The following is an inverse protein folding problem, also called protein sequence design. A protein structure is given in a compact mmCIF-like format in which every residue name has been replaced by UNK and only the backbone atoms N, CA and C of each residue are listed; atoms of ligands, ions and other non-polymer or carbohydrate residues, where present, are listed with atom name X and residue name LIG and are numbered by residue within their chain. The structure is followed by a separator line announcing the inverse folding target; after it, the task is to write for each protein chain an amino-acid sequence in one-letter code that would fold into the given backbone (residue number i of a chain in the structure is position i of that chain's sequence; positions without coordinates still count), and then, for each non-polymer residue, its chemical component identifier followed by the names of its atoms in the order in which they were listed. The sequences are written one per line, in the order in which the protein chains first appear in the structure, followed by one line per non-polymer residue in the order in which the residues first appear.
data_IF_865895268099
#
_entry.id   IF_865895268099
#
_cell.length_a   1.000
_cell.length_b   1.000
_cell.length_c   1.000
_cell.angle_alpha   90.00
_cell.angle_beta   90.00
_cell.angle_gamma   90.00
#
_symmetry.space_group_name_H-M   'P 1'
#
loop_
_entity.id
_entity.type
_entity.pdbx_description
1 polymer ?
#
# COMPACT_ATOMS: atom_id res chain seq x y z
N UNK A 1 15.42 22.58 29.23
CA UNK A 1 13.94 22.10 28.39
C UNK A 1 14.85 21.71 27.30
N UNK A 2 14.60 20.82 26.76
CA UNK A 2 14.46 19.82 25.64
C UNK A 2 13.37 19.91 24.46
N UNK A 3 13.37 21.34 23.76
CA UNK A 3 12.24 21.19 22.83
C UNK A 3 11.99 20.05 22.44
N UNK A 4 11.59 19.30 22.20
CA UNK A 4 10.36 17.77 21.79
C UNK A 4 10.05 18.33 20.43
N UNK A 5 11.04 18.48 19.37
CA UNK A 5 10.83 19.05 17.81
C UNK A 5 9.71 17.41 17.74
N UNK A 6 8.62 18.69 17.23
CA UNK A 6 7.10 17.42 16.77
C UNK A 6 7.75 16.71 15.81
N UNK A 7 7.69 15.21 16.12
CA UNK A 7 7.47 14.53 15.26
C UNK A 7 7.43 14.63 13.74
N UNK A 8 8.38 14.44 12.94
CA UNK A 8 7.80 15.19 11.31
C UNK A 8 6.86 14.20 10.77
N UNK A 9 6.80 12.82 10.87
CA UNK A 9 5.85 11.71 10.63
C UNK A 9 5.09 12.10 11.61
N UNK A 10 3.42 12.11 11.67
CA UNK A 10 2.59 12.07 12.63
C UNK A 10 1.27 11.41 11.69
N UNK A 11 0.82 10.07 12.18
CA UNK A 11 -0.57 9.46 11.60
C UNK A 11 -2.04 10.00 12.76
N UNK A 12 -2.57 10.09 11.98
CA UNK A 12 -3.67 10.25 12.60
C UNK A 12 -4.69 8.68 13.27
N UNK A 13 -5.72 8.48 14.20
CA UNK A 13 -5.70 7.45 15.19
C UNK A 13 -5.98 6.54 13.73
N UNK A 14 -6.86 6.78 12.95
CA UNK A 14 -7.16 6.24 11.72
C UNK A 14 -6.34 5.60 10.85
N UNK A 15 -5.43 6.13 10.47
CA UNK A 15 -4.17 5.70 9.47
C UNK A 15 -3.28 5.22 10.44
N UNK A 16 -3.11 5.19 11.53
CA UNK A 16 -2.29 4.24 12.65
C UNK A 16 -3.41 2.78 12.55
N UNK A 17 -4.70 3.26 13.15
CA UNK A 17 -5.48 1.52 12.74
C UNK A 17 -5.36 0.50 11.46
N UNK A 18 -5.87 1.25 10.53
CA UNK A 18 -5.51 0.17 9.43
C UNK A 18 -4.40 0.61 8.92
N UNK A 19 -2.77 1.15 9.25
CA UNK A 19 -1.66 1.35 8.97
C UNK A 19 -1.90 1.84 7.07
N UNK A 20 -2.47 2.50 6.69
CA UNK A 20 -2.82 2.81 5.64
C UNK A 20 -3.17 4.62 5.63
N UNK A 21 -2.52 5.36 4.51
CA UNK A 21 -2.87 7.05 4.07
C UNK A 21 -3.02 7.15 2.69
N UNK A 22 -3.69 7.91 2.49
CA UNK A 22 -4.13 8.32 0.81
C UNK A 22 -2.97 9.01 0.21
N UNK A 23 -3.06 8.59 -1.06
CA UNK A 23 -1.89 9.09 -2.39
C UNK A 23 -1.87 10.13 -1.85
N UNK A 24 -2.35 11.38 -1.78
CA UNK A 24 -2.11 12.74 -1.27
C UNK A 24 -1.96 12.96 -0.07
N UNK A 25 -2.04 12.04 1.29
CA UNK A 25 -1.21 12.04 1.86
C UNK A 25 0.32 12.13 1.71
N UNK A 26 0.15 10.48 1.55
CA UNK A 26 2.11 10.01 0.79
C UNK A 26 2.18 10.91 0.36
N UNK A 27 2.02 12.10 -0.63
CA UNK A 27 2.85 12.81 -1.36
C UNK A 27 2.95 13.81 -0.31
N UNK A 28 2.41 14.35 0.14
CA UNK A 28 2.58 15.20 1.25
C UNK A 28 3.93 15.38 2.33
N UNK A 29 4.32 13.84 2.73
CA UNK A 29 4.76 13.56 3.45
C UNK A 29 6.32 13.34 3.00
N UNK A 30 6.17 12.98 1.60
CA UNK A 30 7.43 12.81 0.52
C UNK A 30 8.36 13.94 0.12
N UNK A 31 7.12 15.15 0.18
CA UNK A 31 7.67 16.37 -0.45
C UNK A 31 7.62 17.77 0.90
N UNK A 32 7.79 16.98 2.03
CA UNK A 32 7.91 17.69 3.16
C UNK A 32 9.63 17.96 3.37
N UNK A 33 10.47 18.99 4.26
CA UNK A 33 11.30 19.36 3.78
C UNK A 33 12.59 18.58 4.76
N UNK A 34 11.95 18.07 5.96
CA UNK A 34 12.37 17.28 6.59
C UNK A 34 12.83 16.07 6.53
N UNK A 35 12.02 15.14 5.62
CA UNK A 35 11.49 13.68 5.13
C UNK A 35 12.90 13.47 4.03
N UNK A 36 13.74 12.29 4.62
CA UNK A 36 14.66 11.46 3.69
C UNK A 36 14.35 10.12 3.05
N UNK A 37 14.24 10.60 1.87
CA UNK A 37 13.95 9.17 0.68
C UNK A 37 14.70 8.25 0.83
N UNK A 38 14.79 7.00 0.63
CA UNK A 38 15.84 6.28 0.98
C UNK A 38 16.11 4.98 -0.52
N UNK A 39 14.48 4.89 -0.60
CA UNK A 39 14.59 4.16 -1.59
C UNK A 39 13.04 4.08 -2.30
N UNK A 40 12.93 4.28 -3.57
CA UNK A 40 11.87 4.13 -4.32
C UNK A 40 12.09 3.00 -5.20
N UNK A 41 11.45 2.08 -5.40
CA UNK A 41 11.81 0.76 -5.98
C UNK A 41 10.72 -0.14 -6.24
N UNK A 42 9.93 -0.60 -7.82
CA UNK A 42 8.89 -1.00 -7.82
C UNK A 42 9.28 -3.22 -7.61
N UNK A 43 8.46 -3.61 -6.64
CA UNK A 43 8.77 -4.86 -6.20
C UNK A 43 7.41 -5.53 -6.33
N UNK A 44 7.31 -6.82 -5.78
CA UNK A 44 6.30 -7.42 -5.63
C UNK A 44 6.48 -8.23 -4.47
N UNK A 45 4.80 -8.60 -3.37
CA UNK A 45 4.49 -9.73 -2.80
C UNK A 45 3.68 -11.19 -3.27
N UNK A 46 3.15 -11.47 -2.11
CA UNK A 46 2.39 -12.49 -2.53
C UNK A 46 0.76 -12.21 -2.54
N UNK A 47 0.60 -11.01 -2.25
CA UNK A 47 -0.36 -10.17 -3.06
C UNK A 47 -0.69 -9.22 -4.30
N UNK A 48 0.62 -9.17 -5.32
CA UNK A 48 1.02 -8.36 -6.34
C UNK A 48 2.24 -7.70 -6.64
N UNK A 49 2.29 -6.19 -7.37
CA UNK A 49 3.08 -5.90 -7.85
C UNK A 49 3.48 -4.49 -7.10
N UNK A 50 3.77 -3.72 -6.72
CA UNK A 50 3.41 -2.10 -5.65
C UNK A 50 5.09 -1.29 -6.65
N UNK A 51 4.99 -0.12 -6.03
CA UNK A 51 5.96 0.97 -5.87
C UNK A 51 6.23 0.75 -4.58
N UNK A 52 7.22 0.50 -3.68
CA UNK A 52 7.87 0.62 -2.46
C UNK A 52 8.69 1.75 -1.91
N UNK A 53 8.25 3.00 -1.61
CA UNK A 53 9.00 3.97 -1.24
C UNK A 53 9.52 3.65 0.71
N UNK A 54 10.72 3.82 0.84
CA UNK A 54 10.97 3.90 2.20
C UNK A 54 11.64 5.55 2.19
N UNK A 55 10.64 6.41 3.58
CA UNK A 55 11.30 6.89 4.52
C UNK A 55 11.50 7.15 5.35
N UNK A 56 13.03 8.36 5.94
CA UNK A 56 12.73 8.39 7.08
C UNK A 56 12.70 10.18 7.49
N UNK A 57 12.18 10.64 8.65
CA UNK A 57 12.67 11.90 9.47
C UNK A 57 13.87 11.89 9.59
N UNK A 58 14.23 13.33 9.12
CA UNK A 58 15.49 13.38 9.72
C UNK A 58 15.67 14.66 10.80
N UNK A 59 14.95 14.76 11.33
CA UNK A 59 14.82 15.72 13.26
C UNK A 59 14.15 14.29 13.61
N UNK A 60 13.68 13.64 13.81
CA UNK A 60 13.40 12.16 14.86
C UNK A 60 14.46 11.32 15.12
N UNK A 61 14.58 10.97 16.68
CA UNK A 61 15.24 10.55 17.25
C UNK A 61 14.76 9.43 18.46
N UNK A 62 14.94 8.20 18.36
CA UNK A 62 15.75 7.27 16.97
C UNK A 62 14.90 7.59 16.28
N UNK A 63 15.64 7.77 14.61
CA UNK A 63 15.39 7.42 13.61
C UNK A 63 14.53 6.23 13.10
N UNK A 64 13.43 6.74 12.24
CA UNK A 64 12.66 5.42 11.96
C UNK A 64 12.75 5.55 10.69
N UNK A 65 12.65 4.21 10.20
CA UNK A 65 12.66 3.99 8.51
C UNK A 65 11.02 3.36 8.34
N UNK A 66 10.16 4.17 7.67
CA UNK A 66 8.83 3.59 7.27
C UNK A 66 9.29 3.41 5.77
N UNK A 67 8.42 2.32 5.44
CA UNK A 67 8.26 1.67 3.77
C UNK A 67 6.52 1.72 3.91
N UNK A 68 6.22 2.53 2.54
CA UNK A 68 5.39 2.71 1.91
C UNK A 68 5.09 1.64 0.76
N UNK A 69 3.37 0.97 0.70
CA UNK A 69 3.49 0.53 -0.50
C UNK A 69 2.54 0.86 -1.40
N UNK A 70 1.99 0.68 -2.64
CA UNK A 70 0.67 1.54 -3.42
C UNK A 70 1.02 1.77 -4.56
N UNK A 71 0.14 2.21 -5.69
CA UNK A 71 0.74 2.34 -6.75
C UNK A 71 0.77 1.21 -7.76
N UNK A 72 -0.16 0.15 -7.62
CA UNK A 72 0.14 -0.85 -7.96
C UNK A 72 -1.13 -2.05 -8.38
N UNK A 73 -1.21 -3.48 -8.81
CA UNK A 73 -1.96 -4.18 -9.32
C UNK A 73 -2.50 -5.38 -8.17
N UNK A 74 -3.33 -5.61 -7.43
CA UNK A 74 -3.22 -6.48 -6.41
C UNK A 74 -3.79 -7.42 -7.25
N UNK A 75 -3.62 -8.53 -6.87
CA UNK A 75 -4.04 -9.72 -8.10
C UNK A 75 -5.56 -10.32 -7.14
N UNK A 76 -5.29 -10.65 -6.31
CA UNK A 76 -6.77 -10.92 -5.38
C UNK A 76 -7.70 -10.45 -5.55
N UNK A 77 -7.85 -8.69 -5.39
CA UNK A 77 -9.03 -7.45 -5.38
C UNK A 77 -8.69 -7.17 -6.80
N UNK A 78 -7.72 -8.04 -8.00
CA UNK A 78 -7.97 -7.87 -9.65
C UNK A 78 -8.37 -6.44 -9.83
N UNK A 79 -7.45 -5.65 -9.69
CA UNK A 79 -7.87 -3.99 -9.52
C UNK A 79 -6.12 -2.97 -8.87
N UNK A 80 -6.18 -2.05 -9.63
CA UNK A 80 -4.72 -1.21 -9.54
C UNK A 80 -5.33 -0.25 -8.19
N UNK A 81 -4.70 0.03 -7.29
CA UNK A 81 -4.06 0.57 -5.98
C UNK A 81 -3.71 2.12 -6.65
N UNK A 82 -4.48 2.72 -6.66
CA UNK A 82 -4.00 4.22 -6.93
C UNK A 82 -3.85 5.21 -5.99
N UNK A 83 -4.86 4.92 -5.21
CA UNK A 83 -5.61 6.20 -4.02
C UNK A 83 -5.02 6.17 -2.74
N UNK A 84 -4.98 4.98 -2.51
CA UNK A 84 -4.25 4.20 -1.03
C UNK A 84 -2.84 3.67 -0.77
N UNK A 85 -1.74 4.25 0.39
CA UNK A 85 -0.82 3.46 0.55
C UNK A 85 -0.63 2.91 2.22
N UNK A 86 -0.33 1.54 2.13
CA UNK A 86 -0.20 0.80 3.05
C UNK A 86 1.30 1.62 3.77
N UNK A 87 1.51 0.82 4.78
CA UNK A 87 2.87 1.36 5.38
C UNK A 87 3.11 0.49 6.68
N UNK A 88 4.53 0.22 6.90
CA UNK A 88 5.03 -0.36 7.79
C UNK A 88 6.70 0.14 8.71
N UNK A 89 6.90 -0.24 9.56
CA UNK A 89 8.52 0.22 10.15
C UNK A 89 8.96 -0.94 9.64
N UNK A 90 9.94 -0.49 8.93
CA UNK A 90 10.97 -1.25 8.65
C UNK A 90 12.42 -1.46 9.58
N UNK A 91 12.68 -2.87 9.66
CA UNK A 91 14.28 -3.40 10.73
C UNK A 91 14.92 -3.34 10.10
N UNK A 92 15.05 -1.80 8.54
CA UNK A 92 16.65 -2.42 8.13
C UNK A 92 17.67 -1.20 9.01
N UNK A 93 18.57 -1.65 9.33
CA UNK A 93 19.86 -0.96 9.93
C UNK A 93 20.25 0.29 8.49
N UNK A 94 19.74 1.62 9.31
CA UNK A 94 19.87 2.53 8.72
C UNK A 94 21.27 3.34 8.86
N UNK A 95 22.11 2.63 8.89
CA UNK A 95 23.33 2.71 9.10
C UNK A 95 23.98 2.84 7.72
N UNK A 96 24.29 3.51 6.79
CA UNK A 96 24.95 3.78 5.36
C UNK A 96 23.85 3.21 4.52
N UNK A 97 22.51 3.76 4.58
CA UNK A 97 21.47 3.83 3.50
C UNK A 97 21.68 4.95 2.85
N UNK A 98 21.17 4.51 1.21
CA UNK A 98 21.39 5.64 0.55
C UNK A 98 20.56 6.36 0.71
N UNK A 99 20.79 7.68 0.00
CA UNK A 99 19.28 8.96 0.32
C UNK A 99 19.55 9.19 -1.80
N UNK A 100 18.09 9.34 -1.82
CA UNK A 100 17.97 9.32 -3.05
C UNK A 100 17.48 10.91 -3.60
N UNK A 101 17.44 11.70 -4.44
CA UNK A 101 17.09 12.94 -4.29
C UNK A 101 15.82 12.96 -4.59
N UNK A 102 15.09 14.55 -4.25
CA UNK A 102 13.36 14.67 -4.29
C UNK A 102 13.03 15.10 -5.21
N UNK A 103 13.75 15.54 -6.01
CA UNK A 103 13.09 15.87 -7.43
C UNK A 103 13.39 14.33 -7.81
N UNK A 104 14.36 13.79 -8.12
CA UNK A 104 13.73 12.24 -8.73
C UNK A 104 13.03 11.52 -8.33
N UNK A 105 13.06 11.47 -7.00
CA UNK A 105 12.07 10.03 -6.28
C UNK A 105 10.51 11.05 -6.42
N UNK A 106 10.30 11.71 -6.84
CA UNK A 106 8.88 12.91 -7.20
C UNK A 106 8.37 12.50 -8.54
N UNK A 107 9.27 12.77 -9.35
CA UNK A 107 9.21 11.73 -10.60
C UNK A 107 9.17 10.86 -10.97
N UNK A 108 9.66 9.57 -10.32
CA UNK A 108 9.30 8.15 -10.27
C UNK A 108 8.33 7.73 -9.83
N UNK A 109 7.61 8.45 -8.78
CA UNK A 109 6.29 8.43 -8.44
C UNK A 109 4.98 8.66 -9.11
N UNK A 110 5.30 9.88 -10.24
CA UNK A 110 4.23 10.16 -10.52
C UNK A 110 4.18 9.55 -12.41
N UNK A 111 5.92 8.94 -12.48
CA UNK A 111 5.65 8.30 -13.53
C UNK A 111 4.64 7.17 -13.37
N UNK A 112 5.16 6.49 -12.28
CA UNK A 112 4.14 5.32 -11.80
C UNK A 112 2.85 5.46 -11.65
N UNK A 113 2.76 6.62 -10.82
CA UNK A 113 1.10 6.98 -11.00
C UNK A 113 0.12 7.34 -12.45
N UNK A 114 1.09 7.83 -12.81
CA UNK A 114 0.15 8.07 -14.53
C UNK A 114 0.31 6.64 -14.89
N UNK A 115 0.90 5.71 -15.15
CA UNK A 115 0.82 4.71 -15.39
C UNK A 115 0.00 3.69 -15.02
N UNK A 116 -0.06 3.63 -13.61
CA UNK A 116 -1.38 3.04 -12.69
C UNK A 116 -2.39 3.48 -13.47
N UNK A 117 -2.50 5.11 -13.28
CA UNK A 117 -4.15 5.74 -13.20
C UNK A 117 -4.62 5.38 -14.59
N UNK A 118 -3.64 5.37 -15.99
CA UNK A 118 -3.86 4.99 -17.51
C UNK A 118 -4.44 3.50 -17.22
N UNK A 119 -3.94 2.51 -16.50
CA UNK A 119 -4.44 1.28 -16.71
C UNK A 119 -5.50 0.41 -15.86
N UNK A 120 -5.92 1.68 -14.50
CA UNK A 120 -6.75 1.44 -14.05
C UNK A 120 -8.17 1.52 -14.60
N UNK A 121 -8.67 0.07 -14.77
CA UNK A 121 -10.02 -0.18 -15.65
C UNK A 121 -11.52 -0.26 -14.81
N UNK A 122 -12.01 0.40 -14.93
CA UNK A 122 -12.92 -0.10 -13.50
C UNK A 122 -13.96 -1.09 -13.70
N UNK A 123 -14.17 -1.91 -14.41
CA UNK A 123 -14.62 -3.25 -14.61
C UNK A 123 -14.43 -4.08 -15.34
N UNK A 124 -13.11 -4.34 -14.88
CA UNK A 124 -12.23 -6.12 -14.75
C UNK A 124 -12.48 -7.02 -13.63
N UNK A 125 -13.00 -6.80 -12.29
CA UNK A 125 -12.81 -7.22 -11.21
C UNK A 125 -13.86 -8.64 -11.46
N UNK A 126 -13.40 -10.25 -11.32
CA UNK A 126 -14.67 -11.48 -11.11
C UNK A 126 -15.40 -10.83 -10.53
N UNK A 127 -16.27 -11.94 -9.77
CA UNK A 127 -16.88 -12.16 -8.87
C UNK A 127 -16.36 -12.57 -7.56
N UNK A 128 -15.32 -13.44 -7.87
CA UNK A 128 -14.13 -13.53 -7.21
C UNK A 128 -13.41 -12.37 -6.32
N UNK A 129 -12.98 -11.50 -7.16
CA UNK A 129 -12.38 -10.28 -6.98
C UNK A 129 -13.35 -9.67 -5.82
N UNK A 130 -14.27 -9.74 -6.32
CA UNK A 130 -15.38 -8.35 -5.61
C UNK A 130 -15.85 -9.21 -4.21
N UNK A 131 -16.26 -10.81 -4.31
CA UNK A 131 -16.01 -11.14 -2.79
C UNK A 131 -14.71 -11.23 -1.94
N UNK A 132 -13.74 -11.02 -2.43
CA UNK A 132 -12.16 -11.06 -1.88
C UNK A 132 -12.06 -9.72 -1.24
N UNK A 133 -12.57 -8.89 -1.99
CA UNK A 133 -12.26 -7.27 -1.52
C UNK A 133 -13.42 -6.95 0.25
N UNK A 134 -14.95 -7.78 -0.49
CA UNK A 134 -15.81 -7.19 0.77
C UNK A 134 -14.74 -7.99 2.00
N UNK A 135 -14.33 -9.33 2.03
CA UNK A 135 -14.13 -10.07 2.74
C UNK A 135 -12.99 -9.30 3.78
N UNK A 136 -11.67 -8.99 2.71
CA UNK A 136 -10.25 -8.27 3.09
C UNK A 136 -10.78 -6.76 3.68
N UNK A 137 -11.69 -5.96 3.41
CA UNK A 137 -12.20 -4.97 4.18
C UNK A 137 -12.86 -4.95 5.37
N UNK A 138 -13.21 -5.96 5.81
CA UNK A 138 -13.66 -6.90 7.30
C UNK A 138 -13.12 -7.35 7.60
N UNK A 139 -11.69 -8.07 7.62
CA UNK A 139 -10.85 -8.83 7.82
C UNK A 139 -9.25 -7.98 7.58
N UNK A 140 -8.15 -9.00 7.36
CA UNK A 140 -6.72 -8.60 7.00
C UNK A 140 -6.99 -9.45 5.43
N UNK A 141 -5.55 -9.35 4.52
CA UNK A 141 -5.68 -9.80 3.21
C UNK A 141 -5.54 -11.15 3.76
N UNK A 142 -4.70 -11.78 4.74
CA UNK A 142 -4.40 -13.16 4.87
C UNK A 142 -5.75 -13.85 5.48
N UNK A 143 -5.77 -13.26 6.16
CA UNK A 143 -7.77 -14.03 6.42
C UNK A 143 -8.77 -13.92 5.48
N UNK A 144 -8.61 -12.81 4.70
CA UNK A 144 -9.53 -12.25 3.65
C UNK A 144 -9.07 -14.28 2.75
N UNK A 145 -8.23 -14.50 2.54
CA UNK A 145 -7.68 -15.42 1.68
C UNK A 145 -8.14 -17.17 2.05
N UNK A 146 -8.11 -16.97 3.19
CA UNK A 146 -8.28 -17.91 4.04
C UNK A 146 -9.98 -18.16 4.33
N UNK A 147 -10.32 -17.44 4.29
CA UNK A 147 -11.89 -17.29 3.75
C UNK A 147 -12.68 -17.30 2.94
N UNK A 148 -11.69 -16.94 1.79
CA UNK A 148 -12.48 -16.54 0.51
C UNK A 148 -11.67 -18.53 0.09
N UNK A 149 -10.95 -19.12 0.45
CA UNK A 149 -10.74 -20.33 0.34
C UNK A 149 -11.95 -21.19 0.72
N UNK A 150 -12.46 -21.15 2.19
CA UNK A 150 -13.61 -21.77 2.71
C UNK A 150 -14.71 -21.39 1.89
N UNK A 151 -15.13 -20.20 2.02
CA UNK A 151 -16.40 -19.53 1.58
C UNK A 151 -16.37 -19.79 -0.30
N UNK A 152 -15.45 -19.77 -0.93
CA UNK A 152 -15.39 -19.35 -2.11
C UNK A 152 -15.78 -20.92 -2.50
N UNK A 153 -16.11 -22.36 -2.28
CA UNK A 153 -16.56 -23.28 -1.95
C UNK A 153 -18.35 -23.34 -2.38
N UNK A 154 -18.57 -22.78 -1.35
CA UNK A 154 -20.18 -22.31 -1.11
C UNK A 154 -20.83 -21.10 -1.79
N UNK A 155 -20.19 -20.50 -2.19
CA UNK A 155 -20.78 -18.66 -3.07
C UNK A 155 -20.85 -19.14 -4.43
N UNK A 156 -18.96 -19.48 -4.81
CA UNK A 156 -19.23 -19.71 -6.31
C UNK A 156 -19.56 -21.03 -6.81
N UNK A 157 -19.86 -22.28 -5.85
CA UNK A 157 -20.49 -23.26 -6.64
C UNK A 157 -22.22 -23.66 -6.16
N UNK A 158 -22.82 -22.67 -6.00
CA UNK A 158 -24.66 -22.62 -5.85
C UNK A 158 -25.14 -22.18 -7.15
N UNK A 159 -24.28 -22.21 -8.27
CA UNK A 159 -24.78 -21.67 -9.52
C UNK A 159 -24.62 -23.30 -10.45
N UNK A 160 -24.27 -24.23 -9.96
CA UNK A 160 -24.56 -25.19 -10.65
C UNK A 160 -25.48 -26.19 -10.30
N UNK A 161 -26.62 -25.23 -10.13
CA UNK A 161 -27.68 -26.27 -9.69
C UNK A 161 -27.95 -26.85 -11.69
N UNK A 162 -28.00 -28.60 -11.74
CA UNK A 162 -27.54 -29.53 -12.64
C UNK A 162 -29.26 -29.39 -12.85
N UNK A 163 -29.72 -28.55 -13.91
CA UNK A 163 -30.91 -29.15 -14.63
C UNK A 163 -30.55 -30.03 -15.58
N UNK A 164 -30.79 -31.09 -15.36
CA UNK A 164 -30.85 -31.90 -16.50
C UNK A 164 -32.49 -32.86 -16.11
N UNK A 165 -32.97 -32.50 -16.67
CA UNK A 165 -34.55 -33.03 -16.71
C UNK A 165 -34.85 -34.66 -16.37
#
# INVERSE_FOLDING_TARGET
MKEYSNPCISFTERENLYDQVSHVRFMALVLQPDMDIHEVKEDSNSFGEYLFVTLSCRTEQPKRLLTFWGLGYHDHRERWIVDSWQWFESQRNMNGLPQIDKEEANAQIKEREAFVRTNATPNAQSPRGQLYEVIADLTDEDSALSELEDLGWIFLNVNDDGTTK
#
